data_IF_961778790072
#
_entry.id   IF_961778790072
#
_cell.length_a   1.000
_cell.length_b   1.000
_cell.length_c   1.000
_cell.angle_alpha   90.00
_cell.angle_beta   90.00
_cell.angle_gamma   90.00
#
_symmetry.space_group_name_H-M   'P 1'
#
loop_
_entity.id
_entity.type
_entity.pdbx_description
1 polymer ?
#
# COMPACT_ATOMS: atom_id res chain seq x y z
N UNK A 1 45.43 -28.42 -33.20
CA UNK A 1 43.97 -27.66 -33.26
C UNK A 1 43.14 -27.77 -31.31
N UNK A 2 44.70 -26.69 -30.70
CA UNK A 2 44.36 -26.18 -29.70
C UNK A 2 44.59 -24.66 -30.06
N UNK A 3 45.82 -24.27 -30.58
CA UNK A 3 46.22 -23.13 -30.70
C UNK A 3 45.45 -22.08 -31.87
N UNK A 4 44.46 -22.52 -32.03
CA UNK A 4 43.26 -21.60 -33.36
C UNK A 4 42.41 -21.18 -31.87
N UNK A 5 41.70 -22.00 -31.00
CA UNK A 5 40.93 -21.54 -30.37
C UNK A 5 41.40 -20.16 -29.11
N UNK A 6 42.26 -20.52 -28.75
CA UNK A 6 43.32 -19.43 -28.14
C UNK A 6 43.59 -17.90 -28.66
N UNK A 7 43.30 -17.53 -29.86
CA UNK A 7 43.74 -16.35 -30.81
C UNK A 7 42.30 -15.78 -31.06
N UNK A 8 41.22 -16.32 -31.12
CA UNK A 8 40.13 -16.01 -30.74
C UNK A 8 39.31 -15.05 -29.48
N UNK A 9 39.89 -15.50 -28.53
CA UNK A 9 39.67 -15.36 -26.83
C UNK A 9 40.19 -14.07 -26.46
N UNK A 10 41.68 -13.85 -26.92
CA UNK A 10 42.82 -12.81 -26.74
C UNK A 10 42.08 -11.52 -27.60
N UNK A 11 41.50 -11.62 -28.61
CA UNK A 11 40.78 -10.34 -29.84
C UNK A 11 39.67 -10.06 -29.57
N UNK A 12 38.91 -10.11 -28.18
CA UNK A 12 37.56 -9.35 -27.80
C UNK A 12 38.17 -8.59 -26.68
N UNK A 13 39.03 -8.58 -25.97
CA UNK A 13 39.56 -7.73 -24.83
C UNK A 13 40.63 -6.65 -25.01
N UNK A 14 40.23 -6.09 -26.30
CA UNK A 14 41.19 -5.23 -26.52
C UNK A 14 40.91 -3.71 -27.02
N UNK A 15 39.55 -2.76 -26.54
CA UNK A 15 39.32 -1.94 -27.75
C UNK A 15 39.63 -0.32 -26.66
N UNK A 16 41.32 0.25 -26.97
CA UNK A 16 41.32 1.01 -26.79
C UNK A 16 40.52 2.72 -26.50
N UNK A 17 40.70 3.76 -26.31
CA UNK A 17 40.26 5.03 -25.90
C UNK A 17 40.09 5.51 -27.62
N UNK A 18 38.32 5.91 -27.38
CA UNK A 18 38.23 7.27 -28.63
C UNK A 18 37.96 8.45 -27.49
N UNK A 19 38.63 9.08 -27.25
CA UNK A 19 38.14 10.49 -26.25
C UNK A 19 38.07 11.09 -28.08
N UNK A 20 37.06 12.66 -27.43
CA UNK A 20 36.54 13.16 -28.16
C UNK A 20 35.79 13.60 -29.40
N UNK A 21 34.27 13.15 -29.45
CA UNK A 21 33.35 14.12 -29.86
C UNK A 21 31.87 13.66 -29.98
N UNK A 22 31.15 13.96 -28.67
CA UNK A 22 29.59 14.46 -28.72
C UNK A 22 29.09 15.01 -27.25
N UNK A 23 29.55 15.88 -27.18
CA UNK A 23 28.43 16.88 -26.13
C UNK A 23 26.98 16.91 -26.10
N UNK A 24 26.18 15.81 -25.38
CA UNK A 24 24.36 16.10 -25.53
C UNK A 24 24.39 15.69 -24.00
N UNK A 25 23.63 16.53 -23.50
CA UNK A 25 22.77 17.22 -22.24
C UNK A 25 22.42 15.50 -21.76
N UNK A 26 23.40 15.11 -20.77
CA UNK A 26 23.20 13.86 -19.91
C UNK A 26 22.51 14.69 -18.77
N UNK A 27 20.94 14.12 -18.33
CA UNK A 27 20.22 14.52 -17.84
C UNK A 27 20.60 13.93 -16.40
N UNK A 28 20.56 15.22 -15.04
CA UNK A 28 20.54 14.79 -13.84
C UNK A 28 20.24 13.35 -13.31
N UNK A 29 18.82 12.93 -13.88
CA UNK A 29 17.92 11.94 -13.85
C UNK A 29 18.80 10.52 -13.69
N UNK A 30 19.69 10.44 -14.88
CA UNK A 30 20.02 9.01 -15.37
C UNK A 30 21.30 9.05 -14.36
N UNK A 31 21.83 9.86 -13.61
CA UNK A 31 23.35 9.74 -12.67
C UNK A 31 22.56 9.55 -11.45
N UNK A 32 21.43 9.38 -11.12
CA UNK A 32 20.65 9.57 -9.77
C UNK A 32 20.31 7.69 -9.79
N UNK A 33 19.80 6.98 -10.82
CA UNK A 33 19.47 5.63 -11.47
C UNK A 33 20.38 4.70 -11.19
N UNK A 34 22.01 5.35 -11.37
CA UNK A 34 23.05 4.23 -11.47
C UNK A 34 23.56 4.84 -9.97
N UNK A 35 23.56 6.06 -9.03
CA UNK A 35 24.17 5.73 -7.74
C UNK A 35 22.84 4.94 -7.04
N UNK A 36 21.43 4.64 -7.38
CA UNK A 36 20.66 4.05 -6.77
C UNK A 36 21.15 2.41 -6.28
N UNK A 37 21.77 2.08 -7.43
CA UNK A 37 21.76 0.80 -7.62
C UNK A 37 22.90 0.22 -6.41
N UNK A 38 23.86 1.19 -6.14
CA UNK A 38 24.84 0.48 -5.23
C UNK A 38 24.84 1.06 -3.95
N UNK A 39 23.56 1.66 -3.43
CA UNK A 39 23.04 1.49 -2.23
C UNK A 39 22.20 0.71 -1.62
N UNK A 40 21.45 0.11 -2.23
CA UNK A 40 20.72 -1.25 -2.77
C UNK A 40 21.90 -2.64 -2.11
N UNK A 41 22.54 -2.39 -2.27
CA UNK A 41 23.94 -3.50 -1.94
C UNK A 41 24.60 -3.36 -0.60
N UNK A 42 24.66 -2.24 0.12
CA UNK A 42 24.71 -1.32 1.52
C UNK A 42 23.88 -1.75 2.70
N UNK A 43 22.48 -2.18 1.99
CA UNK A 43 22.24 -2.80 3.69
C UNK A 43 22.96 -4.28 4.15
N UNK A 44 22.71 -4.85 5.37
CA UNK A 44 23.36 -6.10 5.79
C UNK A 44 22.08 -7.25 4.71
N UNK A 45 21.70 -7.92 4.38
CA UNK A 45 21.50 -8.70 3.24
C UNK A 45 20.86 -10.00 4.33
N UNK A 46 19.71 -9.56 5.39
CA UNK A 46 19.17 -10.42 6.00
C UNK A 46 19.57 -11.69 5.15
N UNK A 47 19.50 -12.71 6.17
CA UNK A 47 20.09 -14.25 5.61
C UNK A 47 18.47 -15.00 5.01
N UNK A 48 18.36 -15.71 3.49
CA UNK A 48 17.25 -15.95 3.32
C UNK A 48 16.26 -16.75 4.36
N UNK A 49 16.70 -17.34 5.26
CA UNK A 49 16.24 -17.98 6.50
C UNK A 49 15.48 -16.94 7.63
N UNK A 50 16.11 -15.63 7.74
CA UNK A 50 15.54 -14.15 8.76
C UNK A 50 14.82 -14.18 7.27
N UNK A 51 14.32 -13.81 6.17
CA UNK A 51 13.13 -13.30 5.48
C UNK A 51 12.04 -13.97 5.73
N UNK A 52 12.11 -15.48 5.69
CA UNK A 52 10.98 -16.58 5.70
C UNK A 52 11.25 -16.17 7.24
N UNK A 53 11.67 -16.07 8.35
CA UNK A 53 11.31 -15.66 9.54
C UNK A 53 9.92 -14.42 9.79
N UNK A 54 10.01 -13.10 9.10
CA UNK A 54 9.98 -12.40 9.40
C UNK A 54 8.33 -12.60 8.57
N UNK A 55 7.84 -13.63 7.84
CA UNK A 55 6.50 -14.16 7.21
C UNK A 55 5.44 -14.02 8.19
N UNK A 56 4.29 -13.94 8.60
CA UNK A 56 3.21 -14.51 9.01
C UNK A 56 2.95 -16.20 8.83
N UNK A 57 3.04 -16.48 9.98
CA UNK A 57 3.05 -17.67 10.51
C UNK A 57 1.68 -18.56 9.55
N UNK A 58 0.98 -18.20 9.51
CA UNK A 58 -0.19 -18.69 8.33
C UNK A 58 0.50 -18.55 7.43
N UNK A 59 1.31 -17.88 6.22
CA UNK A 59 1.78 -17.50 5.31
C UNK A 59 2.53 -18.82 4.96
N UNK A 60 3.72 -18.62 6.17
CA UNK A 60 4.50 -19.37 5.55
C UNK A 60 4.34 -21.37 5.91
N UNK A 61 3.21 -21.33 6.62
CA UNK A 61 3.10 -22.94 6.84
C UNK A 61 2.30 -23.57 5.88
N UNK A 62 1.28 -22.65 4.84
CA UNK A 62 0.67 -23.24 3.82
C UNK A 62 1.50 -22.92 2.72
N UNK A 63 2.66 -22.37 2.39
CA UNK A 63 3.19 -22.40 1.85
C UNK A 63 4.38 -23.49 1.51
N UNK A 64 4.85 -24.19 3.01
CA UNK A 64 5.56 -25.61 2.82
C UNK A 64 4.68 -26.50 2.89
N UNK A 65 3.71 -26.57 3.34
CA UNK A 65 2.08 -27.33 3.05
C UNK A 65 2.18 -27.88 1.23
N UNK A 66 2.17 -26.47 0.81
CA UNK A 66 1.64 -26.34 -1.01
C UNK A 66 3.12 -27.01 -1.35
N UNK A 67 4.56 -26.75 -1.12
CA UNK A 67 5.34 -27.44 -2.05
C UNK A 67 5.63 -28.74 -1.94
N UNK A 68 5.26 -29.17 -0.34
CA UNK A 68 5.68 -30.42 -0.48
C UNK A 68 4.57 -31.06 -0.82
N UNK A 69 3.13 -31.15 -0.97
CA UNK A 69 1.90 -31.86 -1.55
C UNK A 69 1.94 -31.74 -3.16
N UNK A 70 2.59 -30.28 -3.43
CA UNK A 70 3.04 -30.42 -4.90
C UNK A 70 3.42 -31.49 -5.72
N UNK A 71 4.37 -31.72 -4.70
CA UNK A 71 5.10 -33.50 -5.41
C UNK A 71 5.06 -34.94 -5.67
N UNK A 72 3.85 -34.71 -4.13
CA UNK A 72 3.15 -35.95 -3.75
C UNK A 72 1.95 -36.33 -4.02
N UNK A 73 1.48 -35.58 -5.01
CA UNK A 73 0.00 -35.53 -5.22
C UNK A 73 -0.66 -35.38 -6.64
N UNK A 74 -1.25 -36.30 -7.16
CA UNK A 74 -1.21 -36.07 -8.77
C UNK A 74 -2.06 -34.40 -8.38
N UNK A 75 -2.62 -34.00 -9.78
CA UNK A 75 -2.51 -32.65 -9.99
C UNK A 75 -3.86 -32.14 -9.98
N UNK A 76 -4.20 -33.21 -10.36
CA UNK A 76 -5.62 -32.53 -9.58
C UNK A 76 -6.46 -33.12 -8.34
N UNK A 77 -5.74 -34.04 -7.42
CA UNK A 77 -6.39 -33.55 -6.04
C UNK A 77 -5.47 -32.68 -5.21
N UNK A 78 -4.45 -32.10 -6.01
CA UNK A 78 -3.66 -30.97 -5.69
C UNK A 78 -4.56 -29.67 -5.84
N UNK A 79 -4.68 -29.78 -6.61
CA UNK A 79 -5.61 -28.38 -7.29
C UNK A 79 -6.74 -28.15 -5.68
N UNK A 80 -7.52 -28.99 -5.48
CA UNK A 80 -8.72 -29.37 -4.42
C UNK A 80 -7.91 -28.82 -3.32
N UNK A 81 -6.90 -29.15 -2.93
CA UNK A 81 -6.14 -29.34 -1.77
C UNK A 81 -5.71 -27.53 -1.53
N UNK A 82 -5.11 -27.52 -2.71
CA UNK A 82 -3.93 -26.33 -2.49
C UNK A 82 -5.31 -24.89 -2.41
N UNK A 83 -6.24 -25.07 -3.04
CA UNK A 83 -7.46 -23.80 -2.70
C UNK A 83 -8.41 -23.67 -2.00
N UNK A 84 -7.98 -24.91 -0.78
CA UNK A 84 -8.43 -24.90 0.55
C UNK A 84 -7.96 -24.26 1.19
N UNK A 85 -6.32 -24.83 0.93
CA UNK A 85 -5.34 -24.47 1.95
C UNK A 85 -5.13 -22.87 1.77
N UNK A 86 -4.75 -21.93 0.86
CA UNK A 86 -5.15 -20.61 0.24
C UNK A 86 -6.28 -20.03 0.72
N UNK A 87 -7.24 -20.65 0.31
CA UNK A 87 -8.52 -19.75 0.92
C UNK A 87 -8.60 -19.58 2.85
N UNK A 88 -8.42 -20.67 3.05
CA UNK A 88 -7.71 -20.10 4.54
C UNK A 88 -6.70 -19.76 4.90
N UNK A 89 -5.78 -19.29 3.97
CA UNK A 89 -4.91 -18.66 4.42
C UNK A 89 -4.72 -17.19 4.21
N UNK A 90 -5.63 -16.81 3.26
CA UNK A 90 -6.60 -15.54 3.31
C UNK A 90 -7.55 -14.62 3.85
N UNK A 91 -8.24 -16.20 4.34
CA UNK A 91 -9.19 -15.89 6.16
C UNK A 91 -8.06 -15.82 7.52
N UNK A 92 -7.53 -16.38 7.30
CA UNK A 92 -6.18 -15.88 8.09
C UNK A 92 -5.16 -14.77 8.28
N UNK A 93 -5.14 -13.91 6.78
CA UNK A 93 -4.39 -12.88 7.49
C UNK A 93 -5.39 -11.83 7.31
N UNK A 94 -6.60 -11.84 6.87
CA UNK A 94 -7.58 -10.63 6.93
C UNK A 94 -7.87 -10.78 8.56
N UNK A 95 -7.69 -12.29 9.07
CA UNK A 95 -8.25 -11.96 10.58
C UNK A 95 -7.35 -11.24 11.54
N UNK A 96 -5.83 -11.79 11.22
CA UNK A 96 -5.00 -10.91 11.56
C UNK A 96 -4.61 -9.80 11.39
N UNK A 97 -5.08 -8.97 10.37
CA UNK A 97 -5.11 -7.82 9.79
C UNK A 97 -5.85 -7.10 10.67
N UNK A 98 -7.29 -7.45 11.10
CA UNK A 98 -8.26 -6.93 11.59
C UNK A 98 -7.53 -6.85 13.34
N UNK A 99 -7.14 -8.08 14.08
CA UNK A 99 -6.45 -7.61 14.98
C UNK A 99 -5.66 -6.98 15.26
N UNK A 100 -4.84 -6.51 14.14
CA UNK A 100 -3.58 -5.23 13.97
C UNK A 100 -3.98 -4.08 14.31
N UNK A 101 -5.30 -4.01 13.60
CA UNK A 101 -6.08 -2.75 13.16
C UNK A 101 -6.38 -2.46 14.88
N UNK A 102 -7.15 -3.38 15.35
CA UNK A 102 -7.39 -2.99 16.90
C UNK A 102 -6.44 -2.69 17.92
N UNK A 103 -5.28 -3.30 17.65
CA UNK A 103 -4.30 -3.11 18.55
C UNK A 103 -3.09 -1.63 18.39
N UNK A 104 -3.25 -1.31 17.09
CA UNK A 104 -1.76 -0.30 16.23
C UNK A 104 -2.79 0.78 16.07
N UNK A 105 -2.56 0.51 14.48
CA UNK A 105 -3.98 1.30 13.56
C UNK A 105 -4.53 0.55 12.54
N UNK A 106 -5.38 0.94 12.13
CA UNK A 106 -6.18 0.93 10.88
C UNK A 106 -5.19 0.88 9.65
N UNK A 107 -4.55 1.81 9.39
CA UNK A 107 -2.93 1.77 8.30
C UNK A 107 -2.03 0.46 8.67
N UNK A 108 -2.02 0.25 10.11
CA UNK A 108 -1.17 -0.83 10.35
C UNK A 108 -1.80 -2.55 9.93
N UNK A 109 -2.86 -2.22 9.71
CA UNK A 109 -3.27 -3.94 9.57
C UNK A 109 -3.63 -3.96 8.08
N UNK A 110 -3.85 -2.91 7.55
CA UNK A 110 -3.78 -3.00 5.90
C UNK A 110 -2.84 -3.42 5.24
N UNK A 111 -1.41 -2.08 5.71
CA UNK A 111 -0.17 -2.90 5.30
C UNK A 111 0.07 -4.13 5.33
N UNK A 112 -0.08 -4.54 6.72
CA UNK A 112 -0.31 -5.56 6.67
C UNK A 112 -0.84 -6.62 5.84
N UNK A 113 -2.20 -6.88 6.01
CA UNK A 113 -2.59 -7.23 4.57
C UNK A 113 -2.17 -7.47 3.05
N UNK A 114 -1.75 -5.88 2.79
CA UNK A 114 -0.74 -6.23 1.65
C UNK A 114 0.59 -6.67 1.79
N UNK A 115 1.10 -6.76 2.47
CA UNK A 115 2.87 -7.17 2.42
C UNK A 115 1.83 -9.08 2.48
N UNK A 116 1.30 -9.44 3.41
CA UNK A 116 1.00 -10.77 3.10
C UNK A 116 0.47 -11.35 1.96
N UNK A 117 0.14 -10.58 1.17
CA UNK A 117 -1.11 -10.98 -0.09
C UNK A 117 -0.48 -10.90 -1.12
N UNK A 118 0.92 -9.71 -1.27
CA UNK A 118 1.55 -9.95 -1.71
C UNK A 118 2.89 -10.91 -1.90
N UNK A 119 2.87 -11.40 -0.68
CA UNK A 119 3.97 -12.71 -0.60
C UNK A 119 3.12 -14.19 -1.15
N UNK A 120 1.85 -14.24 -0.66
CA UNK A 120 0.85 -15.23 -0.93
C UNK A 120 1.03 -15.30 -2.09
N UNK A 121 0.52 -14.31 -3.33
CA UNK A 121 0.71 -14.02 -4.54
C UNK A 121 2.14 -13.89 -5.65
N UNK A 122 3.12 -13.74 -4.58
CA UNK A 122 4.51 -14.13 -5.80
C UNK A 122 4.47 -15.59 -5.41
N UNK A 123 4.61 -16.56 -4.20
CA UNK A 123 5.17 -17.62 -3.92
C UNK A 123 3.83 -18.77 -4.53
N UNK A 124 3.10 -18.18 -4.91
CA UNK A 124 1.84 -19.30 -5.55
C UNK A 124 2.05 -19.30 -7.05
N UNK A 125 2.71 -18.23 -7.55
CA UNK A 125 2.97 -18.14 -9.06
C UNK A 125 3.67 -19.27 -9.54
N UNK A 126 4.98 -20.06 -9.05
CA UNK A 126 6.12 -21.10 -9.61
C UNK A 126 4.93 -22.01 -9.62
N UNK A 127 4.02 -22.41 -8.96
CA UNK A 127 3.23 -24.01 -9.14
C UNK A 127 2.57 -23.72 -10.61
N UNK A 128 2.84 -24.30 -11.45
CA UNK A 128 2.63 -24.65 -12.88
C UNK A 128 1.15 -25.47 -12.86
N UNK A 129 0.11 -24.87 -12.12
CA UNK A 129 -1.18 -25.96 -11.99
C UNK A 129 -2.16 -24.41 -11.85
N UNK A 130 -3.04 -24.76 -12.62
CA UNK A 130 -4.62 -23.86 -12.68
C UNK A 130 -4.78 -23.97 -11.25
N UNK A 131 -5.02 -23.15 -10.25
CA UNK A 131 -5.51 -23.27 -9.18
C UNK A 131 -7.24 -23.17 -9.05
N UNK A 132 -7.75 -23.53 -10.69
CA UNK A 132 -9.24 -23.52 -11.02
C UNK A 132 -9.64 -24.48 -10.82
N UNK A 133 -10.63 -24.99 -9.67
CA UNK A 133 -11.01 -25.99 -9.37
C UNK A 133 -12.57 -25.74 -9.54
N UNK A 134 -13.39 -26.96 -10.16
CA UNK A 134 -14.59 -27.06 -10.67
C UNK A 134 -15.52 -27.40 -9.28
N UNK A 135 -15.77 -26.64 -8.40
CA UNK A 135 -16.94 -27.12 -7.35
C UNK A 135 -18.32 -27.31 -7.73
N UNK A 136 -18.71 -28.58 -8.09
CA UNK A 136 -20.42 -28.99 -8.36
C UNK A 136 -20.58 -28.40 -6.96
N UNK A 137 -21.85 -27.39 -7.03
CA UNK A 137 -22.51 -27.19 -5.95
C UNK A 137 -24.00 -27.82 -6.28
N UNK A 138 -24.56 -28.62 -5.70
CA UNK A 138 -25.86 -29.33 -5.87
C UNK A 138 -27.24 -27.67 -5.45
N UNK A 139 -27.77 -26.92 -6.60
CA UNK A 139 -28.81 -26.06 -6.23
C UNK A 139 -30.21 -26.86 -5.68
N UNK A 140 -30.51 -26.80 -4.35
CA UNK A 140 -31.72 -27.11 -3.92
C UNK A 140 -32.97 -26.33 -4.08
N UNK A 141 -32.78 -25.33 -4.55
CA UNK A 141 -33.74 -24.21 -4.55
C UNK A 141 -35.21 -24.98 -5.22
N UNK A 142 -34.69 -25.54 -6.42
CA UNK A 142 -35.93 -26.03 -7.42
C UNK A 142 -36.72 -27.39 -6.76
N UNK A 143 -35.77 -27.79 -5.80
CA UNK A 143 -36.48 -29.01 -5.38
C UNK A 143 -37.32 -28.55 -4.30
N UNK A 144 -36.78 -27.71 -3.20
CA UNK A 144 -37.48 -27.46 -2.10
C UNK A 144 -39.23 -27.12 -2.82
N UNK A 145 -39.31 -25.78 -3.73
CA UNK A 145 -40.35 -25.31 -4.53
C UNK A 145 -40.97 -26.77 -4.42
N UNK A 146 -40.77 -27.88 -5.25
CA UNK A 146 -41.26 -28.57 -6.20
C UNK A 146 -41.42 -29.69 -4.78
N UNK A 147 -41.06 -29.71 -3.76
CA UNK A 147 -41.07 -30.85 -2.44
C UNK A 147 -42.41 -30.15 -1.99
N UNK A 148 -42.29 -28.60 -1.84
CA UNK A 148 -43.61 -27.77 -1.42
C UNK A 148 -45.02 -28.18 -2.26
N UNK A 149 -44.71 -28.25 -3.06
CA UNK A 149 -45.84 -28.62 -4.34
C UNK A 149 -46.46 -29.79 -3.98
N UNK A 150 -45.25 -31.01 -3.60
CA UNK A 150 -46.03 -31.98 -3.26
C UNK A 150 -46.55 -32.40 -2.20
N UNK A 151 -46.29 -31.90 -1.24
CA UNK A 151 -47.01 -31.96 -0.02
C UNK A 151 -47.86 -30.80 0.27
N UNK A 152 -48.22 -29.72 -0.63
CA UNK A 152 -49.41 -29.03 -0.49
C UNK A 152 -50.75 -30.10 -1.35
N UNK A 153 -50.30 -30.80 -2.34
CA UNK A 153 -51.08 -31.58 -3.13
C UNK A 153 -51.23 -32.60 -3.08
N UNK A 154 -51.13 -33.76 -1.68
CA UNK A 154 -51.51 -34.50 -1.34
C UNK A 154 -52.19 -35.48 -1.68
N UNK A 155 -53.67 -35.18 -2.50
CA UNK A 155 -54.32 -35.92 -2.89
C UNK A 155 -54.30 -35.94 -3.90
N UNK A 156 -53.18 -35.19 -5.49
CA UNK A 156 -52.63 -35.67 -6.59
C UNK A 156 -51.53 -36.00 -6.95
N UNK A 157 -50.99 -36.35 -5.95
CA UNK A 157 -49.41 -37.26 -5.93
C UNK A 157 -49.71 -38.54 -7.08
N UNK A 158 -50.91 -39.27 -6.70
CA UNK A 158 -51.42 -40.33 -7.84
C UNK A 158 -52.11 -40.63 -9.12
N UNK A 159 -52.55 -39.33 -9.26
CA UNK A 159 -53.47 -38.88 -10.24
C UNK A 159 -53.13 -39.38 -11.61
N UNK A 160 -54.00 -40.19 -12.30
CA UNK A 160 -53.27 -40.31 -13.55
C UNK A 160 -53.79 -39.18 -14.77
N UNK A 161 -53.33 -38.03 -14.04
CA UNK A 161 -54.11 -36.78 -15.40
C UNK A 161 -52.78 -36.22 -15.34
N UNK A 162 -52.75 -35.66 -16.58
CA UNK A 162 -51.06 -34.73 -16.82
C UNK A 162 -50.82 -33.42 -15.30
N UNK A 163 -51.97 -33.54 -14.25
CA UNK A 163 -50.85 -32.49 -13.24
C UNK A 163 -50.90 -33.28 -11.77
N UNK A 164 -49.89 -34.41 -12.03
CA UNK A 164 -49.87 -35.15 -11.00
C UNK A 164 -48.45 -34.46 -10.35
N UNK A 165 -48.19 -34.29 -8.91
CA UNK A 165 -47.77 -33.31 -8.16
C UNK A 165 -46.49 -34.49 -7.94
N UNK A 166 -46.24 -35.94 -8.24
CA UNK A 166 -45.02 -36.98 -7.77
C UNK A 166 -44.26 -36.08 -8.95
N UNK A 167 -45.20 -36.59 -10.30
CA UNK A 167 -44.59 -36.36 -11.80
C UNK A 167 -43.77 -34.54 -11.96
N UNK A 168 -44.56 -33.96 -11.20
CA UNK A 168 -43.87 -32.43 -11.31
C UNK A 168 -43.14 -32.09 -11.04
N UNK A 169 -42.92 -33.07 -9.51
CA UNK A 169 -41.89 -33.17 -8.50
C UNK A 169 -40.86 -34.03 -9.17
N UNK A 170 -40.88 -35.12 -9.59
CA UNK A 170 -39.56 -35.87 -10.62
C UNK A 170 -39.01 -34.76 -11.63
N UNK A 171 -39.84 -33.83 -11.85
CA UNK A 171 -39.18 -33.19 -13.66
C UNK A 171 -38.73 -32.30 -12.51
N UNK A 172 -39.50 -31.19 -12.05
CA UNK A 172 -38.79 -30.01 -11.47
C UNK A 172 -37.73 -30.22 -10.32
N UNK A 173 -38.38 -31.09 -9.59
CA UNK A 173 -37.19 -31.26 -8.37
C UNK A 173 -36.07 -31.93 -8.91
N UNK A 174 -35.46 -31.90 -9.89
CA UNK A 174 -33.93 -32.05 -10.18
C UNK A 174 -33.28 -30.88 -9.59
N UNK A 175 -32.42 -31.14 -8.74
CA UNK A 175 -31.22 -30.15 -8.29
C UNK A 175 -30.68 -29.65 -9.28
N UNK A 176 -30.80 -28.22 -9.62
CA UNK A 176 -30.10 -27.94 -10.32
C UNK A 176 -27.80 -28.16 -10.21
N UNK A 177 -27.20 -28.54 -10.85
CA UNK A 177 -26.21 -28.30 -10.65
C UNK A 177 -25.26 -27.04 -10.92
N UNK A 178 -25.08 -26.37 -9.71
CA UNK A 178 -24.66 -25.10 -9.90
C UNK A 178 -22.81 -25.82 -10.09
N UNK A 179 -21.87 -25.38 -11.05
CA UNK A 179 -20.45 -25.32 -11.38
C UNK A 179 -20.00 -24.27 -11.33
N UNK A 180 -19.47 -23.79 -9.44
CA UNK A 180 -18.40 -22.78 -9.18
C UNK A 180 -17.30 -22.96 -9.73
N UNK A 181 -17.10 -22.41 -11.39
CA UNK A 181 -15.08 -22.43 -11.16
C UNK A 181 -14.48 -21.25 -10.02
N UNK A 182 -13.79 -21.66 -9.06
CA UNK A 182 -13.19 -21.58 -8.01
C UNK A 182 -11.69 -21.14 -8.87
N UNK A 183 -10.89 -19.78 -8.97
CA UNK A 183 -9.44 -19.82 -8.98
C UNK A 183 -9.23 -18.84 -7.67
N UNK A 184 -8.68 -19.79 -7.34
CA UNK A 184 -7.70 -19.33 -5.91
C UNK A 184 -6.68 -17.81 -5.92
N UNK A 185 -5.92 -17.87 -7.66
CA UNK A 185 -5.47 -16.91 -7.72
C UNK A 185 -5.83 -15.27 -7.88
N UNK A 186 -7.29 -15.67 -8.45
CA UNK A 186 -7.87 -14.79 -8.62
C UNK A 186 -8.76 -14.10 -7.34
N UNK A 187 -8.73 -15.24 -6.45
CA UNK A 187 -9.01 -14.64 -4.96
C UNK A 187 -8.24 -14.10 -4.01
N UNK A 188 -6.83 -14.55 -4.46
CA UNK A 188 -5.55 -13.77 -3.90
C UNK A 188 -5.79 -12.51 -4.69
N UNK A 189 -5.72 -12.11 -5.75
CA UNK A 189 -5.66 -10.85 -6.22
C UNK A 189 -7.00 -10.09 -6.36
N UNK A 190 -8.35 -10.53 -6.40
CA UNK A 190 -9.34 -9.30 -5.27
C UNK A 190 -9.10 -8.98 -4.37
N UNK A 191 -8.62 -10.05 -3.58
CA UNK A 191 -8.77 -9.63 -1.66
C UNK A 191 -7.33 -8.65 -1.58
N UNK A 192 -6.28 -8.55 -2.28
CA UNK A 192 -5.40 -7.68 -2.63
C UNK A 192 -5.97 -6.38 -2.87
N UNK A 193 -6.26 -6.54 -4.41
CA UNK A 193 -7.01 -4.78 -4.97
C UNK A 193 -7.85 -4.44 -3.75
N UNK A 194 -9.08 -5.11 -3.44
CA UNK A 194 -9.67 -4.50 -2.17
C UNK A 194 -9.23 -4.01 -1.27
N UNK A 195 -7.72 -4.60 -0.71
CA UNK A 195 -7.05 -4.05 0.47
C UNK A 195 -6.64 -2.75 -0.38
N UNK A 196 -6.01 -2.90 -1.23
CA UNK A 196 -5.28 -1.67 -1.72
C UNK A 196 -6.18 -0.60 -2.02
N UNK A 197 -7.39 -0.80 -1.97
CA UNK A 197 -8.53 0.49 -2.43
C UNK A 197 -8.62 0.64 -0.73
N UNK A 198 -8.90 -0.04 -0.39
CA UNK A 198 -9.62 0.28 0.91
C UNK A 198 -8.00 1.26 1.51
N UNK A 199 -6.95 0.79 1.81
CA UNK A 199 -5.49 1.47 2.34
C UNK A 199 -5.72 3.27 1.51
N UNK A 200 -6.05 2.67 -0.12
CA UNK A 200 -5.77 4.22 -1.02
C UNK A 200 -6.49 5.82 -0.30
N UNK A 201 -7.76 4.60 0.36
CA UNK A 201 -9.15 5.74 0.14
C UNK A 201 -8.41 5.95 1.91
N UNK A 202 -8.76 5.51 2.74
CA UNK A 202 -8.08 5.36 4.31
C UNK A 202 -6.91 6.51 4.46
N UNK A 203 -5.74 6.56 3.68
CA UNK A 203 -4.66 7.05 3.64
C UNK A 203 -5.20 8.72 2.95
N UNK A 204 -6.30 8.30 1.98
CA UNK A 204 -6.32 9.39 1.19
C UNK A 204 -7.27 10.81 2.65
N UNK A 205 -8.09 9.87 3.41
CA UNK A 205 -9.27 10.53 4.07
C UNK A 205 -8.29 11.00 5.69
N UNK A 206 -7.18 10.06 5.64
CA UNK A 206 -6.07 10.86 6.71
C UNK A 206 -5.44 12.09 6.40
N UNK A 207 -5.56 12.15 5.03
CA UNK A 207 -4.39 13.47 4.35
C UNK A 207 -5.74 14.70 4.39
N UNK A 208 -6.69 14.44 3.84
CA UNK A 208 -7.87 15.61 3.15
C UNK A 208 -8.92 15.18 3.60
N UNK A 209 -9.24 14.49 4.74
CA UNK A 209 -10.75 14.39 5.18
C UNK A 209 -11.96 15.48 5.53
N UNK A 210 -11.21 16.67 6.29
CA UNK A 210 -11.54 17.69 6.08
C UNK A 210 -12.34 18.53 4.99
N UNK A 211 -11.39 18.17 3.95
CA UNK A 211 -11.89 18.71 2.38
C UNK A 211 -13.08 17.43 2.19
N UNK A 212 -12.41 16.36 2.49
CA UNK A 212 -13.63 15.43 1.21
C UNK A 212 -15.11 15.50 1.98
N UNK A 213 -15.13 15.74 3.32
CA UNK A 213 -16.66 15.88 3.77
C UNK A 213 -17.08 17.47 3.45
N UNK A 214 -16.24 18.38 3.22
CA UNK A 214 -16.83 20.05 2.92
C UNK A 214 -17.13 19.78 1.05
N UNK A 215 -16.34 18.81 0.43
CA UNK A 215 -16.80 18.51 -0.80
C UNK A 215 -17.89 17.79 -1.42
N UNK A 216 -18.21 16.71 -0.24
CA UNK A 216 -19.77 15.81 -0.39
C UNK A 216 -20.66 16.71 -0.02
N UNK A 217 -20.52 17.64 1.07
CA UNK A 217 -21.48 18.47 1.26
C UNK A 217 -21.94 19.26 0.03
N UNK A 218 -21.37 19.63 -0.23
CA UNK A 218 -20.89 21.05 -1.60
C UNK A 218 -21.69 19.81 -2.58
N UNK A 219 -21.16 19.30 -3.31
CA UNK A 219 -21.95 18.38 -4.25
C UNK A 219 -23.07 17.50 -3.81
N UNK A 220 -23.49 17.66 -3.06
CA UNK A 220 -24.76 16.75 -2.42
C UNK A 220 -25.87 17.89 -2.85
N UNK A 221 -25.29 19.66 -2.15
CA UNK A 221 -26.18 21.02 -2.29
C UNK A 221 -26.47 21.04 -4.04
N UNK A 222 -28.07 21.39 -4.12
CA UNK A 222 -28.15 21.59 -5.18
C UNK A 222 -29.63 22.74 -5.35
N UNK A 223 -29.40 24.16 -5.74
CA UNK A 223 -28.14 24.55 -6.95
C UNK A 223 -27.08 25.13 -5.96
N UNK A 224 -26.26 24.84 -6.98
CA UNK A 224 -24.97 25.24 -6.42
C UNK A 224 -24.26 27.00 -6.45
N UNK A 225 -25.14 27.46 -7.02
CA UNK A 225 -24.96 28.94 -7.10
C UNK A 225 -25.30 29.82 -5.72
N UNK A 226 -26.37 29.16 -4.56
CA UNK A 226 -26.87 29.67 -3.54
C UNK A 226 -25.65 28.81 -2.27
N UNK A 227 -24.76 28.35 -3.03
CA UNK A 227 -23.89 27.42 -1.75
C UNK A 227 -23.04 28.65 -0.83
N UNK A 228 -23.01 29.92 -1.01
CA UNK A 228 -22.15 31.29 -1.19
C UNK A 228 -23.39 31.82 0.45
N UNK A 229 -24.70 31.31 0.48
CA UNK A 229 -26.12 31.75 1.22
C UNK A 229 -25.87 30.83 2.33
N UNK A 230 -25.22 29.80 2.44
CA UNK A 230 -24.92 28.89 3.56
C UNK A 230 -23.92 28.98 4.53
N UNK A 231 -24.65 28.92 5.92
CA UNK A 231 -23.50 29.49 7.07
C UNK A 231 -22.25 28.89 7.04
N UNK A 232 -22.40 27.33 6.65
CA UNK A 232 -21.14 26.47 6.45
C UNK A 232 -20.47 26.72 5.74
N UNK A 233 -20.38 27.23 4.39
CA UNK A 233 -20.02 27.43 3.55
C UNK A 233 -19.40 28.60 3.00
N UNK A 234 -19.21 29.29 3.89
CA UNK A 234 -18.71 31.14 3.98
C UNK A 234 -17.16 30.85 3.36
N UNK A 235 -16.47 31.85 2.88
CA UNK A 235 -15.14 31.79 2.72
C UNK A 235 -14.38 31.28 3.78
N UNK A 236 -14.34 31.82 5.10
CA UNK A 236 -13.83 31.58 6.29
C UNK A 236 -13.61 30.26 6.47
N UNK A 237 -14.90 29.37 6.44
CA UNK A 237 -15.15 28.29 6.61
C UNK A 237 -14.28 27.20 5.32
N UNK A 238 -14.35 27.69 4.59
CA UNK A 238 -13.45 26.84 3.24
C UNK A 238 -12.03 27.06 3.57
N UNK A 239 -11.88 28.36 4.08
CA UNK A 239 -10.31 28.39 4.33
C UNK A 239 -9.97 27.57 5.14
N UNK A 240 -10.86 27.90 6.69
CA UNK A 240 -10.43 26.61 7.61
C UNK A 240 -10.62 25.22 7.06
N UNK A 241 -11.07 24.81 6.25
CA UNK A 241 -11.05 23.36 5.71
C UNK A 241 -9.79 23.20 5.06
N UNK A 242 -9.52 23.98 3.98
CA UNK A 242 -8.07 24.20 3.45
C UNK A 242 -7.15 23.93 4.01
N UNK A 243 -6.92 25.04 5.00
CA UNK A 243 -5.73 25.10 6.29
C UNK A 243 -5.61 23.71 6.87
N UNK A 244 -6.18 23.01 7.37
CA UNK A 244 -7.04 21.81 8.14
C UNK A 244 -6.32 20.70 7.35
N UNK A 245 -6.25 20.65 6.18
CA UNK A 245 -6.20 19.60 4.97
C UNK A 245 -4.73 19.93 4.99
N UNK A 246 -4.09 21.19 4.60
CA UNK A 246 -3.28 21.32 4.72
C UNK A 246 -1.86 20.94 6.15
N UNK A 247 -2.10 21.37 6.98
CA UNK A 247 -2.08 20.98 8.30
C UNK A 247 -1.86 19.64 8.54
N UNK A 248 -2.95 18.44 8.54
CA UNK A 248 -3.03 17.55 8.15
C UNK A 248 -2.26 16.83 7.59
N UNK A 249 -1.54 17.21 5.93
CA UNK A 249 -0.73 17.05 4.77
C UNK A 249 0.45 16.62 5.75
N UNK A 250 0.96 17.98 6.35
CA UNK A 250 2.68 18.22 6.74
C UNK A 250 2.41 17.42 8.20
N UNK A 251 1.61 17.03 8.75
CA UNK A 251 1.52 15.97 10.05
C UNK A 251 1.68 14.18 9.54
N UNK A 252 1.04 14.39 9.15
CA UNK A 252 0.79 12.45 8.25
C UNK A 252 1.33 12.25 7.44
N UNK A 253 1.53 13.20 6.61
CA UNK A 253 2.50 12.39 5.39
C UNK A 253 3.75 11.51 5.77
N UNK A 254 4.53 12.23 6.21
CA UNK A 254 5.63 11.45 6.80
C UNK A 254 5.95 9.92 7.39
N UNK A 255 4.81 10.16 8.69
CA UNK A 255 4.38 8.96 9.26
C UNK A 255 3.58 7.72 7.98
N UNK A 256 3.18 8.28 7.39
CA UNK A 256 2.16 7.24 6.36
C UNK A 256 3.80 6.98 5.27
N UNK A 257 4.77 7.57 4.60
CA UNK A 257 5.51 6.85 4.27
C UNK A 257 6.04 5.96 5.04
N UNK A 258 6.60 6.22 5.99
CA UNK A 258 7.47 5.14 7.05
C UNK A 258 6.85 3.93 6.95
N UNK A 259 5.62 3.99 7.06
CA UNK A 259 4.85 3.19 7.48
C UNK A 259 4.84 2.28 6.56
N UNK A 260 4.64 2.23 4.95
CA UNK A 260 4.95 1.80 3.79
C UNK A 260 6.01 1.47 3.52
N UNK A 261 6.95 2.45 3.67
CA UNK A 261 8.73 1.52 3.66
C UNK A 261 8.80 0.41 4.87
N UNK A 262 8.24 0.18 6.22
CA UNK A 262 8.27 -0.88 7.07
C UNK A 262 7.57 -1.83 6.33
N UNK A 263 6.46 -2.09 5.76
CA UNK A 263 6.25 -2.99 5.66
C UNK A 263 6.15 -3.27 4.17
N UNK A 264 6.46 -2.92 3.11
CA UNK A 264 6.46 -2.65 1.64
C UNK A 264 8.13 -2.29 1.60
N UNK A 265 9.41 -3.79 1.50
CA UNK A 265 10.60 -3.60 1.18
C UNK A 265 10.58 -3.02 0.06
N UNK A 266 9.54 -3.17 -1.26
CA UNK A 266 10.09 -2.36 -2.66
C UNK A 266 9.55 -1.29 -2.78
N UNK A 267 10.13 -0.40 -3.28
CA UNK A 267 9.98 0.72 -3.28
C UNK A 267 9.17 1.64 -4.50
N UNK A 268 9.43 0.17 -6.07
CA UNK A 268 8.32 0.10 -6.72
C UNK A 268 7.18 0.24 -6.06
N UNK A 269 6.68 -0.91 -5.33
CA UNK A 269 5.25 -1.25 -4.68
C UNK A 269 5.01 0.11 -4.02
N UNK A 270 5.84 0.30 -3.70
CA UNK A 270 5.04 2.40 -2.28
C UNK A 270 4.88 3.05 -3.49
N UNK A 271 6.03 3.53 -4.56
CA UNK A 271 5.24 4.00 -5.72
C UNK A 271 4.07 4.10 -6.30
N UNK A 272 3.42 3.06 -6.62
CA UNK A 272 2.43 2.38 -6.80
C UNK A 272 1.07 3.09 -5.93
N UNK A 273 1.30 2.47 -4.58
CA UNK A 273 0.31 2.46 -4.08
C UNK A 273 0.20 4.14 -3.72
N UNK A 274 1.33 4.89 -3.45
CA UNK A 274 1.54 6.19 -3.16
C UNK A 274 0.75 7.32 -4.54
N UNK A 275 1.07 6.84 -5.59
CA UNK A 275 0.51 7.85 -6.71
C UNK A 275 -1.12 7.65 -6.71
N UNK A 276 -1.76 7.28 -6.89
CA UNK A 276 -3.15 7.37 -6.43
C UNK A 276 -3.81 8.28 -5.19
N UNK A 277 -2.64 8.05 -4.19
CA UNK A 277 -3.24 8.75 -2.85
C UNK A 277 -2.85 10.31 -2.95
N UNK A 278 -1.65 10.36 -3.57
CA UNK A 278 -1.12 11.68 -4.19
C UNK A 278 -2.36 12.47 -5.08
N UNK A 279 -2.09 11.88 -6.31
CA UNK A 279 -3.00 12.06 -7.42
C UNK A 279 -5.03 12.53 -6.64
N UNK A 280 -5.19 11.72 -5.70
CA UNK A 280 -6.44 11.87 -5.15
C UNK A 280 -6.63 13.29 -4.16
N UNK A 281 -5.54 13.92 -2.93
CA UNK A 281 -5.26 14.55 -2.44
C UNK A 281 -5.21 15.81 -3.92
N UNK A 282 -4.42 15.90 -4.77
CA UNK A 282 -4.03 17.23 -5.45
C UNK A 282 -5.89 17.10 -6.10
N UNK A 283 -6.09 16.12 -6.62
CA UNK A 283 -7.80 16.28 -7.01
C UNK A 283 -9.16 16.91 -6.40
N UNK A 284 -8.79 16.72 -5.04
CA UNK A 284 -9.38 17.12 -4.09
C UNK A 284 -9.06 19.05 -4.00
N UNK A 285 -7.87 19.46 -4.03
CA UNK A 285 -7.82 20.63 -4.43
C UNK A 285 -8.13 21.49 -5.34
N UNK A 286 -8.27 20.57 -6.80
CA UNK A 286 -8.90 21.07 -7.55
C UNK A 286 -10.29 21.21 -7.61
N UNK A 287 -10.94 20.46 -7.18
CA UNK A 287 -12.48 20.45 -6.93
C UNK A 287 -12.88 21.51 -5.74
N UNK A 288 -12.27 22.00 -4.72
CA UNK A 288 -12.49 23.08 -4.66
C UNK A 288 -12.34 24.64 -5.08
N UNK A 289 -11.07 24.75 -5.90
CA UNK A 289 -10.72 25.47 -7.00
C UNK A 289 -12.16 25.47 -8.05
N UNK A 290 -12.42 24.66 -9.11
CA UNK A 290 -14.14 24.42 -9.23
C UNK A 290 -15.28 24.93 -8.36
N UNK A 291 -15.53 24.17 -7.92
CA UNK A 291 -16.64 24.78 -6.55
C UNK A 291 -16.37 26.13 -6.80
N UNK A 292 -15.19 26.84 -5.96
CA UNK A 292 -15.44 28.39 -5.98
C UNK A 292 -15.76 29.43 -6.88
N UNK A 293 -14.85 28.72 -8.30
CA UNK A 293 -15.32 29.53 -9.43
C UNK A 293 -16.69 29.09 -10.13
N UNK A 294 -17.22 27.75 -9.85
CA UNK A 294 -18.66 27.63 -10.21
C UNK A 294 -20.07 28.13 -9.52
N UNK A 295 -19.86 28.56 -8.16
CA UNK A 295 -20.67 28.74 -7.17
C UNK A 295 -20.89 30.47 -6.61
N UNK A 296 -20.09 31.46 -7.49
CA UNK A 296 -20.25 32.57 -7.98
C UNK A 296 -19.52 33.40 -7.05
N UNK A 297 -18.70 32.86 -6.09
CA UNK A 297 -17.26 33.69 -4.91
C UNK A 297 -16.72 34.28 -5.88
N UNK A 298 -16.68 35.78 -5.22
CA UNK A 298 -15.42 37.06 -6.11
C UNK A 298 -14.16 36.63 -6.04
N UNK A 299 -13.56 37.49 -6.81
CA UNK A 299 -11.86 37.12 -6.41
C UNK A 299 -11.37 37.56 -4.90
N UNK A 300 -12.57 38.21 -4.19
CA UNK A 300 -11.69 38.70 -2.91
C UNK A 300 -12.30 37.27 -2.33
N UNK A 301 -13.02 36.61 -2.29
CA UNK A 301 -13.38 35.57 -1.20
C UNK A 301 -12.36 34.36 -1.75
N UNK A 302 -11.95 34.38 -2.90
CA UNK A 302 -10.99 33.58 -3.15
C UNK A 302 -9.73 33.45 -2.38
N UNK A 303 -9.23 34.54 -2.41
CA UNK A 303 -8.13 35.00 -1.80
C UNK A 303 -8.38 35.17 0.24
N UNK A 304 -9.34 34.83 0.54
CA UNK A 304 -9.59 35.20 1.65
C UNK A 304 -9.15 33.11 2.05
N UNK A 305 -10.20 32.25 0.88
CA UNK A 305 -9.65 30.82 1.67
C UNK A 305 -8.40 30.72 0.57
N UNK A 306 -7.72 31.28 0.17
CA UNK A 306 -6.05 31.14 -0.22
C UNK A 306 -5.97 29.30 -0.38
N UNK A 307 -6.44 29.11 -1.32
CA UNK A 307 -6.52 27.74 -1.73
C UNK A 307 -5.25 27.86 -2.56
N UNK A 308 -4.54 26.72 -2.47
CA UNK A 308 -3.06 26.49 -2.95
C UNK A 308 -3.48 25.79 -4.43
N UNK A 309 -2.23 26.20 -5.28
CA UNK A 309 -2.62 25.48 -7.05
C UNK A 309 -2.19 24.13 -7.10
N UNK A 310 -3.11 23.36 -7.63
CA UNK A 310 -2.00 21.86 -7.67
C UNK A 310 -0.90 21.72 -8.14
N UNK A 311 -0.52 22.66 -8.59
CA UNK A 311 1.38 22.70 -9.10
C UNK A 311 2.12 22.55 -7.12
N UNK A 312 1.18 23.78 -6.85
CA UNK A 312 1.86 24.06 -5.53
C UNK A 312 1.58 22.32 -4.26
N UNK A 313 0.43 21.85 -4.60
CA UNK A 313 0.30 21.15 -3.53
C UNK A 313 1.28 19.69 -4.01
N UNK A 314 1.48 19.71 -5.30
CA UNK A 314 1.82 18.30 -6.09
C UNK A 314 3.83 18.49 -5.50
N UNK A 315 4.02 20.16 -5.35
CA UNK A 315 5.40 19.94 -5.33
C UNK A 315 5.43 19.71 -3.60
N UNK A 316 4.54 20.56 -2.89
CA UNK A 316 4.79 19.99 -1.54
C UNK A 316 4.25 18.38 -1.06
N UNK A 317 3.94 17.50 -1.50
CA UNK A 317 3.55 16.22 -0.84
C UNK A 317 4.55 16.01 -1.55
N UNK A 318 5.47 16.16 -2.86
CA UNK A 318 6.95 15.66 -3.48
C UNK A 318 8.19 15.73 -2.56
N UNK A 319 7.95 17.05 -2.04
CA UNK A 319 9.07 17.50 -0.86
C UNK A 319 9.00 16.99 0.27
N UNK A 320 7.99 17.26 0.86
CA UNK A 320 7.82 16.32 2.18
C UNK A 320 8.55 14.35 2.00
N UNK A 321 7.73 13.97 0.64
CA UNK A 321 8.49 12.15 0.24
C UNK A 321 10.15 12.33 0.67
N UNK A 322 10.72 13.55 -0.06
CA UNK A 322 11.82 13.24 -0.06
C UNK A 322 12.73 13.24 1.51
N UNK A 323 12.07 13.62 2.27
CA UNK A 323 12.09 14.12 3.77
C UNK A 323 12.46 13.03 4.65
N UNK A 324 11.56 11.91 4.12
CA UNK A 324 11.23 10.92 4.78
C UNK A 324 12.30 9.90 4.83
N UNK A 325 13.41 10.05 3.47
CA UNK A 325 14.03 8.80 3.63
C UNK A 325 15.28 8.97 4.21
N UNK A 326 15.30 9.97 5.08
CA UNK A 326 16.63 10.33 5.42
C UNK A 326 16.44 10.67 6.97
N UNK A 327 15.63 9.96 7.84
CA UNK A 327 15.27 9.46 9.03
C UNK A 327 15.11 8.12 9.68
N UNK A 328 15.66 7.46 10.54
CA UNK A 328 15.40 5.92 10.83
C UNK A 328 13.63 6.17 10.94
N UNK A 329 13.33 4.52 10.57
CA UNK A 329 11.97 4.41 10.24
C UNK A 329 11.74 3.45 11.53
N UNK A 330 10.21 4.54 12.61
CA UNK A 330 9.31 3.56 13.52
C UNK A 330 8.39 4.15 13.32
N UNK A 331 7.52 3.11 13.97
CA UNK A 331 5.79 2.80 13.48
C UNK A 331 5.44 3.76 14.34
N UNK A 332 3.61 3.66 12.97
CA UNK A 332 3.11 5.30 13.25
C UNK A 332 2.44 5.51 14.95
N UNK A 333 2.21 6.44 14.81
CA UNK A 333 1.86 6.76 16.08
C UNK A 333 2.84 6.85 17.45
N UNK A 334 3.61 6.51 17.38
CA UNK A 334 5.00 6.54 18.42
C UNK A 334 5.37 8.11 18.54
N UNK A 335 4.86 9.13 19.61
CA UNK A 335 5.22 9.90 20.40
C UNK A 335 7.05 10.12 20.21
N UNK A 336 7.65 11.51 19.16
CA UNK A 336 9.05 11.77 19.06
C UNK A 336 9.29 11.87 20.74
N UNK A 337 10.26 11.29 21.00
CA UNK A 337 11.23 11.87 22.72
C UNK A 337 12.00 13.06 21.77
N UNK A 338 11.60 14.16 22.15
CA UNK A 338 12.79 15.49 21.37
C UNK A 338 14.01 15.29 21.64
N UNK A 339 15.10 14.91 20.11
CA UNK A 339 16.37 14.48 20.46
C UNK A 339 17.17 16.12 20.71
N UNK A 340 17.53 16.65 21.29
CA UNK A 340 18.03 17.82 21.76
C UNK A 340 19.30 17.69 20.28
N UNK A 341 18.41 19.04 19.35
CA UNK A 341 19.06 19.30 18.52
C UNK A 341 20.56 19.79 18.90
N UNK A 342 21.22 19.58 19.24
CA UNK A 342 23.15 20.03 19.40
C UNK A 342 23.28 21.21 18.29
N UNK A 343 22.86 22.37 18.17
CA UNK A 343 23.10 23.15 17.54
C UNK A 343 25.01 23.07 16.66
N UNK A 344 25.35 23.00 15.37
CA UNK A 344 26.67 22.85 15.09
C UNK A 344 27.94 24.15 16.02
N UNK A 345 28.63 23.58 16.64
CA UNK A 345 29.14 24.61 17.06
C UNK A 345 30.47 25.30 15.81
N UNK A 346 30.02 26.30 15.75
CA UNK A 346 30.99 27.32 14.83
C UNK A 346 31.99 27.59 15.50
N UNK A 347 33.42 26.75 15.14
CA UNK A 347 34.78 26.95 15.49
C UNK A 347 35.24 28.37 15.03
N UNK A 348 35.14 29.27 16.48
CA UNK A 348 35.80 30.30 16.30
C UNK A 348 37.32 30.35 16.43
N UNK A 349 37.92 31.51 15.29
CA UNK A 349 39.42 31.27 15.12
C UNK A 349 40.13 31.78 17.05
N UNK A 350 40.68 30.57 17.28
CA UNK A 350 41.73 31.48 18.67
C UNK A 350 42.73 32.42 18.33
N UNK A 351 42.57 33.52 19.30
CA UNK A 351 43.76 34.60 19.33
C UNK A 351 44.51 34.16 19.48
N UNK A 352 45.99 34.13 19.86
CA UNK A 352 47.19 34.28 20.56
C UNK A 352 46.98 35.44 21.73
N UNK A 353 47.23 35.08 22.93
CA UNK A 353 47.83 36.28 23.60
C UNK A 353 48.94 35.10 24.54
N UNK A 354 50.12 36.48 24.58
CA UNK A 354 51.33 36.04 25.52
C UNK A 354 51.27 35.84 26.78
N UNK A 355 52.08 34.94 27.25
CA UNK A 355 52.48 34.76 28.40
C UNK A 355 54.15 34.59 29.01
N UNK A 356 54.28 36.01 29.22
CA UNK A 356 55.95 36.36 29.73
C UNK A 356 56.43 36.09 30.98
N UNK A 357 57.88 35.58 31.09
CA UNK A 357 58.39 34.55 32.40
C UNK A 357 58.39 36.01 33.65
N UNK A 358 58.62 35.16 35.01
CA UNK A 358 59.45 35.68 35.51
C UNK A 358 59.24 34.66 36.96
N UNK A 359 59.63 33.46 37.18
CA UNK A 359 60.71 33.45 38.52
C UNK A 359 60.34 33.27 39.90
N UNK A 360 60.99 32.54 40.66
CA UNK A 360 61.40 32.31 41.74
C UNK A 360 60.57 32.38 43.01
N UNK A 361 60.32 30.77 43.70
CA UNK A 361 60.87 30.59 44.68
C UNK A 361 60.24 29.83 45.68
N UNK A 362 60.75 28.28 46.19
CA UNK A 362 60.60 27.31 47.26
C UNK A 362 61.39 28.01 48.16
N UNK A 363 61.44 28.01 49.47
CA UNK A 363 61.11 26.56 50.26
C UNK A 363 60.64 26.77 51.71
N UNK A 364 60.05 25.17 51.92
CA UNK A 364 60.36 24.15 53.52
C UNK A 364 59.59 24.78 54.48
N UNK A 365 59.13 23.78 55.08
CA UNK A 365 58.67 23.73 56.56
C UNK A 365 57.58 23.66 56.93
N UNK A 366 56.71 22.34 57.41
CA UNK A 366 56.41 21.75 58.24
C UNK A 366 55.58 22.34 59.56
N UNK A 367 54.31 21.94 60.15
CA UNK A 367 53.56 21.76 60.99
C UNK A 367 53.04 22.58 61.73
N UNK A 368 51.88 22.52 62.18
CA UNK A 368 50.82 23.41 62.94
C UNK A 368 50.40 24.75 62.15
#
# INVERSE_FOLDING_TARGET
MEQIAMSIQEQSLKRSDSRNSMISDISATSQEVANINVEAQKRPQASPADLHGMWYPGVRRTLAALSRLYRCLEKKVFQGLAQEAISLCVQSVDNAAKQISTNATNIDGELFQIKHLLILREQIAPFQVDFVVKETTLDFSNVKNAAYGLIQKPRQIFSLNSNNALLEFLLEGTPMVREHLLDSRKEVDRQLKSCCELFIKDATEILAGPMIAFIEKATAFAPIEQLKSQPWATPEEIAVAVKEAQKKIKAHLAPLQRSMQLYLANKETEFILFRPIRNNVVGYFVQIEQLLTNAGYTYEDTLIVACPTPEQVSVFISSASLISHSEPVQPFGTKVKPSVVRKPSVTSVQEKEEITVGVEATPTSVTL
#
